data_IF_224548769091
#
_entry.id   IF_224548769091
#
_cell.length_a   1.000
_cell.length_b   1.000
_cell.length_c   1.000
_cell.angle_alpha   90.00
_cell.angle_beta   90.00
_cell.angle_gamma   90.00
#
_symmetry.space_group_name_H-M   'P 1'
#
loop_
_entity.id
_entity.type
_entity.pdbx_description
1 polymer ?
#
# COMPACT_ATOMS: atom_id res chain seq x y z
N UNK A 1 6.37 -30.75 -6.41
CA UNK A 1 4.80 -30.75 -6.35
C UNK A 1 5.51 -28.86 -6.72
N UNK A 2 5.11 -28.09 -7.62
CA UNK A 2 5.43 -27.25 -8.31
C UNK A 2 4.85 -25.82 -6.87
N UNK A 3 5.34 -24.95 -6.51
CA UNK A 3 4.76 -23.70 -5.86
C UNK A 3 4.20 -22.88 -7.01
N UNK A 4 2.77 -22.76 -6.84
CA UNK A 4 2.40 -21.72 -7.80
C UNK A 4 2.17 -20.40 -7.18
N UNK A 5 2.76 -19.24 -8.08
CA UNK A 5 2.95 -18.26 -7.81
C UNK A 5 0.72 -17.28 -7.70
N UNK A 6 0.83 -16.21 -6.67
CA UNK A 6 -0.29 -16.04 -6.14
C UNK A 6 0.18 -14.26 -6.72
N UNK A 7 -0.92 -13.06 -7.20
CA UNK A 7 -0.84 -11.79 -6.13
C UNK A 7 -2.72 -11.78 -5.58
N UNK A 8 -2.30 -11.04 -4.36
CA UNK A 8 -3.05 -10.84 -3.16
C UNK A 8 -3.39 -9.53 -3.47
N UNK A 9 -4.67 -8.94 -3.54
CA UNK A 9 -4.97 -7.75 -3.55
C UNK A 9 -5.68 -7.02 -1.86
N UNK A 10 -5.54 -6.46 -1.21
CA UNK A 10 -5.84 -6.29 0.41
C UNK A 10 -6.92 -4.70 -0.12
N UNK A 11 -8.05 -4.68 -0.01
CA UNK A 11 -9.18 -3.76 -0.06
C UNK A 11 -9.84 -3.66 0.40
N UNK A 12 -10.62 -2.23 0.92
CA UNK A 12 -11.26 -1.71 1.69
C UNK A 12 -11.38 -0.10 1.63
N UNK A 13 -11.76 0.43 2.93
CA UNK A 13 -12.28 1.93 3.01
C UNK A 13 -11.06 2.85 3.22
N UNK A 14 -11.07 4.00 3.41
CA UNK A 14 -10.14 5.17 4.17
C UNK A 14 -9.82 4.48 5.46
N UNK A 15 -8.45 4.70 5.77
CA UNK A 15 -8.58 4.62 7.21
C UNK A 15 -8.56 2.94 8.20
N UNK A 16 -9.18 2.12 7.12
CA UNK A 16 -9.32 0.81 7.86
C UNK A 16 -7.86 0.09 8.06
N UNK A 17 -6.85 0.53 8.11
CA UNK A 17 -5.06 -0.17 8.13
C UNK A 17 -4.84 -1.03 7.03
N UNK A 18 -4.95 -1.32 5.74
CA UNK A 18 -4.61 -1.68 4.93
C UNK A 18 -2.85 -1.92 4.45
N UNK A 19 -2.49 -0.73 4.75
CA UNK A 19 -0.96 -0.40 4.71
C UNK A 19 -0.19 -0.87 6.00
N UNK A 20 -1.15 -1.09 6.92
CA UNK A 20 -0.36 -1.54 8.24
C UNK A 20 -0.14 -3.18 8.12
N UNK A 21 -1.06 -3.60 7.51
CA UNK A 21 -1.54 -5.17 7.52
C UNK A 21 -0.46 -5.44 6.66
N UNK A 22 -0.52 -5.04 5.49
CA UNK A 22 0.66 -5.45 4.37
C UNK A 22 2.24 -5.48 5.21
N UNK A 23 2.21 -3.89 5.92
CA UNK A 23 3.34 -4.02 6.57
C UNK A 23 3.90 -5.16 7.70
N UNK A 24 2.82 -5.51 8.35
CA UNK A 24 2.79 -6.24 9.66
C UNK A 24 3.33 -7.86 8.69
N UNK A 25 2.99 -8.68 7.76
CA UNK A 25 3.43 -9.54 6.97
C UNK A 25 4.97 -9.28 6.31
N UNK A 26 4.52 -8.18 5.97
CA UNK A 26 6.02 -8.41 5.05
C UNK A 26 7.46 -8.53 5.19
N UNK A 27 8.25 -9.58 4.86
CA UNK A 27 9.31 -9.84 5.31
C UNK A 27 10.52 -8.65 4.65
N UNK A 28 10.04 -7.84 3.62
CA UNK A 28 10.65 -6.98 2.78
C UNK A 28 10.25 -5.56 3.39
N UNK A 29 10.92 -4.20 2.80
CA UNK A 29 10.49 -2.96 2.86
C UNK A 29 9.41 -2.61 1.66
N UNK A 30 8.13 -2.47 1.94
CA UNK A 30 7.01 -1.90 1.49
C UNK A 30 7.77 -1.30 -0.01
N UNK A 31 7.49 -1.42 -1.49
CA UNK A 31 7.64 -0.51 -2.10
C UNK A 31 6.49 0.51 -2.24
N UNK A 32 6.63 1.66 -2.45
CA UNK A 32 5.97 2.55 -2.91
C UNK A 32 6.24 3.36 -4.15
N UNK A 33 5.44 3.22 -4.46
CA UNK A 33 5.56 4.44 -5.80
C UNK A 33 4.56 5.54 -6.52
N UNK A 34 4.04 5.71 -4.53
CA UNK A 34 3.15 7.06 -4.80
C UNK A 34 4.37 8.37 -5.03
N UNK A 35 4.34 9.31 -5.18
CA UNK A 35 4.78 10.74 -5.16
C UNK A 35 4.62 11.19 -4.35
N UNK A 36 5.78 12.09 -3.61
CA UNK A 36 5.67 12.98 -2.21
C UNK A 36 4.71 14.02 -2.47
N UNK A 37 3.48 14.04 -1.90
CA UNK A 37 2.30 15.32 -1.92
C UNK A 37 3.44 16.60 -1.80
N UNK A 38 2.82 17.77 -2.65
CA UNK A 38 3.44 18.99 -2.45
C UNK A 38 2.40 19.92 -2.34
N UNK A 39 3.27 20.72 -1.40
CA UNK A 39 2.06 22.14 -0.97
C UNK A 39 1.94 22.58 -2.20
N UNK A 40 2.07 22.55 -3.33
CA UNK A 40 1.24 23.38 -4.52
C UNK A 40 0.21 23.43 -4.79
N UNK A 41 -0.36 22.01 -4.58
CA UNK A 41 -1.80 21.90 -4.34
C UNK A 41 -2.62 21.98 -2.48
N UNK A 42 -1.90 22.52 -2.19
CA UNK A 42 -2.82 22.97 -0.45
C UNK A 42 -3.82 23.87 -0.66
N UNK A 43 -5.04 23.80 -0.46
CA UNK A 43 -6.35 24.21 -0.51
C UNK A 43 -6.72 24.36 -1.79
N UNK A 44 -6.71 23.84 -2.73
CA UNK A 44 -7.25 23.00 -4.23
C UNK A 44 -8.01 22.01 -3.63
N UNK A 45 -8.79 21.89 -3.30
CA UNK A 45 -10.16 20.96 -3.29
C UNK A 45 -11.39 21.30 -4.05
#
# INVERSE_FOLDING_TARGET
MATTSAKIVIAGGFGVGKTTFVGSVSEINPLRTEAVMTSASAGID
#
